data_IF_081617786302
#
_entry.id   IF_081617786302
#
_cell.length_a   1.000
_cell.length_b   1.000
_cell.length_c   1.000
_cell.angle_alpha   90.00
_cell.angle_beta   90.00
_cell.angle_gamma   90.00
#
_symmetry.space_group_name_H-M   'P 1'
#
loop_
_entity.id
_entity.type
_entity.pdbx_description
1 polymer ?
#
# COMPACT_ATOMS: atom_id res chain seq x y z
N UNK A 1 -10.93 -0.50 -16.19
CA UNK A 1 -9.87 -0.66 -16.47
C UNK A 1 -9.27 -1.26 -14.97
N UNK A 2 -9.13 -2.36 -14.05
CA UNK A 2 -8.57 -2.21 -12.73
C UNK A 2 -6.87 -1.79 -13.03
N UNK A 3 -6.49 -0.78 -12.06
CA UNK A 3 -4.87 -0.77 -11.96
C UNK A 3 -4.79 -1.15 -10.56
N UNK A 4 -3.40 -1.99 -10.36
CA UNK A 4 -2.40 -2.03 -9.18
C UNK A 4 -1.75 -0.71 -9.65
N UNK A 5 -1.44 -0.24 -8.02
CA UNK A 5 -0.41 0.77 -7.83
C UNK A 5 0.60 0.36 -7.15
N UNK A 6 1.78 0.32 -6.90
CA UNK A 6 2.87 0.02 -6.13
C UNK A 6 4.02 1.36 -5.80
N UNK A 7 3.90 1.05 -4.53
CA UNK A 7 4.50 2.18 -3.67
C UNK A 7 5.97 1.84 -2.75
N UNK A 8 6.96 1.80 -2.84
CA UNK A 8 7.65 1.13 -2.73
C UNK A 8 8.96 2.00 -1.83
N UNK A 9 8.02 3.47 -1.55
CA UNK A 9 8.96 4.11 -1.04
C UNK A 9 8.68 4.79 0.52
N UNK A 10 9.11 4.98 1.67
CA UNK A 10 8.74 5.54 3.12
C UNK A 10 8.01 6.85 2.88
N UNK A 11 6.55 6.76 3.45
CA UNK A 11 5.26 8.29 3.00
C UNK A 11 6.46 9.29 4.31
N UNK A 12 7.39 9.02 4.93
CA UNK A 12 8.33 9.71 5.95
C UNK A 12 9.42 10.85 4.82
N UNK A 13 9.67 9.92 3.94
CA UNK A 13 10.72 10.33 2.80
C UNK A 13 10.44 11.06 1.57
N UNK A 14 9.32 10.25 1.26
CA UNK A 14 8.76 10.51 -0.33
C UNK A 14 7.80 10.85 -0.23
N UNK A 15 7.00 11.44 -1.92
CA UNK A 15 5.80 12.07 -1.83
C UNK A 15 5.16 10.92 -2.68
N UNK A 16 5.77 9.83 -3.03
CA UNK A 16 4.88 8.86 -3.87
C UNK A 16 3.65 7.91 -3.60
N UNK A 17 3.78 7.68 -1.74
CA UNK A 17 2.28 7.70 -1.81
C UNK A 17 1.64 8.40 -1.83
N UNK A 18 1.30 9.78 -1.48
CA UNK A 18 1.00 11.24 -1.43
C UNK A 18 0.11 11.40 -3.15
N UNK A 19 1.42 11.39 -3.94
CA UNK A 19 0.67 11.14 -5.51
C UNK A 19 -0.13 9.82 -5.98
N UNK A 20 0.35 9.02 -5.28
CA UNK A 20 -0.30 7.45 -5.55
C UNK A 20 -1.47 7.48 -5.46
N UNK A 21 -2.24 8.20 -3.96
CA UNK A 21 -3.35 8.55 -3.73
C UNK A 21 -4.37 9.47 -4.37
N UNK A 22 -3.63 10.51 -4.23
CA UNK A 22 -4.33 11.71 -5.60
C UNK A 22 -4.27 11.35 -6.96
N UNK A 23 -3.77 10.27 -7.93
CA UNK A 23 -4.20 10.10 -9.02
C UNK A 23 -4.82 8.72 -9.14
N UNK A 24 -5.02 7.75 -8.06
CA UNK A 24 -5.56 6.76 -8.21
C UNK A 24 -7.06 6.51 -8.74
N UNK A 25 -7.58 5.92 -9.56
CA UNK A 25 -9.16 5.72 -9.79
C UNK A 25 -9.83 5.44 -8.07
N UNK A 26 -11.22 5.77 -8.34
CA UNK A 26 -12.06 5.26 -7.33
C UNK A 26 -11.91 3.34 -7.38
N UNK A 27 -11.81 2.55 -6.46
CA UNK A 27 -11.72 1.20 -7.24
C UNK A 27 -10.95 0.40 -7.22
N UNK A 28 -9.36 1.56 -7.46
CA UNK A 28 -7.90 1.14 -7.85
C UNK A 28 -7.64 0.29 -6.32
N UNK A 29 -6.10 -0.69 -6.63
CA UNK A 29 -5.88 -1.38 -5.86
C UNK A 29 -3.90 -0.76 -5.53
N UNK A 30 -3.62 -0.42 -4.57
CA UNK A 30 -2.63 -0.28 -3.92
C UNK A 30 -1.69 -1.39 -3.04
N UNK A 31 -0.32 -1.28 -3.88
CA UNK A 31 0.51 -2.32 -2.64
C UNK A 31 1.52 -1.28 -2.00
N UNK A 32 1.85 -1.60 -1.08
CA UNK A 32 2.65 -1.06 -0.06
C UNK A 32 3.52 -1.87 0.23
N UNK A 33 4.94 -1.71 -0.17
CA UNK A 33 6.32 -2.65 -0.09
C UNK A 33 7.42 -2.03 -0.27
N UNK A 34 8.65 -3.02 0.56
CA UNK A 34 10.05 -2.01 0.53
C UNK A 34 9.51 -0.94 1.86
N UNK A 35 10.04 0.06 1.63
CA UNK A 35 10.09 0.93 2.67
C UNK A 35 8.75 1.60 2.91
N UNK A 36 7.89 1.54 1.86
CA UNK A 36 6.19 2.08 1.13
C UNK A 36 5.11 1.13 2.93
N UNK A 37 6.02 0.10 3.24
CA UNK A 37 4.91 -0.46 4.50
C UNK A 37 4.89 0.74 5.90
N UNK A 38 5.50 1.37 5.96
CA UNK A 38 5.55 1.98 7.02
C UNK A 38 4.21 3.49 7.00
N UNK A 39 3.69 3.57 5.63
CA UNK A 39 2.45 3.87 5.34
C UNK A 39 1.09 2.94 6.23
N UNK A 40 1.27 1.79 6.08
CA UNK A 40 0.33 0.66 6.91
C UNK A 40 0.43 0.95 8.31
N UNK A 41 1.07 1.48 8.71
CA UNK A 41 0.72 1.75 10.18
C UNK A 41 0.53 2.53 11.24
N UNK A 42 -0.78 2.05 11.63
CA UNK A 42 -1.69 3.24 12.62
C UNK A 42 -0.55 3.82 14.09
N UNK A 43 -1.17 4.64 14.19
CA UNK A 43 -0.20 5.62 14.97
C UNK A 43 0.49 6.34 14.23
N UNK A 44 0.86 6.65 13.31
CA UNK A 44 1.82 7.29 12.26
C UNK A 44 1.19 8.71 11.49
N UNK A 45 2.51 9.59 11.47
CA UNK A 45 1.32 10.98 10.45
C UNK A 45 1.14 10.71 9.43
N UNK A 46 1.06 8.91 8.80
CA UNK A 46 0.39 8.76 7.76
C UNK A 46 -0.76 8.66 7.59
N UNK A 47 -1.20 7.99 8.94
CA UNK A 47 -3.02 7.43 9.30
C UNK A 47 -3.67 7.97 8.39
N UNK A 48 -4.00 9.21 8.97
CA UNK A 48 -5.26 9.95 8.64
C UNK A 48 -5.68 10.09 6.86
N UNK A 49 -4.44 10.73 5.98
CA UNK A 49 -4.42 9.83 4.45
C UNK A 49 -4.61 8.73 4.29
N UNK A 50 -4.08 7.29 4.79
CA UNK A 50 -4.35 6.30 4.54
C UNK A 50 -5.79 5.77 4.90
N UNK A 51 -6.50 6.05 6.01
CA UNK A 51 -7.82 5.86 6.03
C UNK A 51 -9.02 6.60 4.85
N UNK A 52 -8.57 7.77 4.86
CA UNK A 52 -9.09 8.67 3.46
C UNK A 52 -9.10 7.62 2.22
N UNK A 53 -7.48 7.49 1.98
CA UNK A 53 -7.81 6.20 0.93
C UNK A 53 -8.21 5.08 0.78
N UNK A 54 -8.25 4.08 2.07
CA UNK A 54 -9.17 3.35 1.78
C UNK A 54 -10.65 3.33 2.06
N UNK A 55 -11.62 4.57 1.98
CA UNK A 55 -12.90 4.61 1.79
C UNK A 55 -13.21 5.26 0.32
N UNK A 56 -12.03 4.65 -0.98
CA UNK A 56 -12.36 4.12 -2.07
C UNK A 56 -11.14 3.37 -3.30
N UNK A 57 -10.16 3.35 -2.36
CA UNK A 57 -8.88 2.26 -2.89
C UNK A 57 -8.99 0.40 -1.83
N UNK A 58 -8.51 -0.09 -2.58
CA UNK A 58 -8.11 -1.81 -2.09
C UNK A 58 -6.97 -1.28 -1.27
N UNK A 59 -6.22 -1.16 -0.10
CA UNK A 59 -5.09 -1.20 0.16
C UNK A 59 -4.56 -2.72 0.64
N UNK A 60 -3.33 -3.09 0.56
CA UNK A 60 -2.37 -4.32 0.60
C UNK A 60 -0.95 -3.56 1.07
N UNK A 61 -0.37 -4.63 2.46
CA UNK A 61 0.75 -4.11 2.29
C UNK A 61 1.63 -5.40 2.41
N UNK A 62 3.14 -5.62 2.04
CA UNK A 62 3.68 -6.64 1.77
C UNK A 62 4.05 -7.16 3.21
N UNK A 63 3.76 -8.56 3.98
CA UNK A 63 4.10 -8.89 4.93
C UNK A 63 5.57 -9.26 5.36
N UNK A 64 6.12 -10.42 3.92
CA UNK A 64 7.63 -10.30 3.93
C UNK A 64 8.68 -8.56 4.11
N UNK A 65 7.94 -7.67 4.09
CA UNK A 65 8.79 -6.41 4.55
C UNK A 65 8.39 -5.85 5.76
N UNK A 66 7.25 -6.17 6.38
CA UNK A 66 6.54 -5.67 7.31
C UNK A 66 7.84 -6.31 8.44
N UNK A 67 8.35 -7.83 8.44
CA UNK A 67 8.97 -8.89 8.90
C UNK A 67 10.17 -8.31 9.13
N UNK A 68 10.64 -7.96 7.84
CA UNK A 68 12.09 -7.94 7.93
C UNK A 68 12.54 -6.13 8.47
N UNK A 69 11.38 -5.30 8.52
CA UNK A 69 11.43 -4.02 9.35
C UNK A 69 10.91 -4.40 10.54
N UNK A 70 10.87 -5.49 11.75
CA UNK A 70 10.49 -5.79 12.70
C UNK A 70 8.94 -5.03 13.10
N UNK A 71 8.35 -5.13 12.45
CA UNK A 71 7.02 -4.60 12.18
C UNK A 71 6.10 -5.90 12.13
N UNK A 72 4.96 -5.45 13.22
CA UNK A 72 4.28 -6.58 13.59
C UNK A 72 2.96 -6.16 12.90
N UNK A 73 1.83 -7.13 12.57
CA UNK A 73 0.89 -6.85 11.88
C UNK A 73 -0.40 -6.58 12.55
N UNK A 74 -0.18 -6.67 14.48
CA UNK A 74 -1.24 -6.16 15.24
C UNK A 74 -1.48 -4.66 15.09
N UNK A 75 -0.49 -3.83 14.42
CA UNK A 75 0.07 -2.07 13.95
C UNK A 75 -0.73 -1.65 12.97
N UNK A 76 -1.01 -2.63 12.16
CA UNK A 76 -1.27 -2.09 10.68
C UNK A 76 -2.85 -1.35 11.00
N UNK A 77 -2.99 -0.46 10.15
CA UNK A 77 -4.39 0.09 9.82
C UNK A 77 -5.71 -0.68 9.73
N UNK A 78 -6.28 -1.06 10.22
CA UNK A 78 -7.76 -1.90 9.97
C UNK A 78 -7.92 -1.49 8.62
N UNK A 79 -8.34 -2.85 8.23
CA UNK A 79 -9.01 -2.50 6.49
C UNK A 79 -7.79 -2.59 5.19
N UNK A 80 -6.52 -2.53 5.55
CA UNK A 80 -5.12 -2.62 4.86
C UNK A 80 -5.15 -4.20 4.83
N UNK A 81 -5.25 -4.87 3.75
CA UNK A 81 -4.61 -6.52 3.46
C UNK A 81 -3.48 -6.66 3.42
N UNK A 82 -2.75 -7.91 4.18
CA UNK A 82 -1.91 -8.30 4.47
C UNK A 82 -1.49 -9.42 3.17
N UNK A 83 -0.63 -8.98 2.43
CA UNK A 83 -0.63 -9.89 1.36
C UNK A 83 1.08 -10.66 1.66
N UNK A 84 1.65 -12.23 1.10
CA UNK A 84 2.71 -12.20 0.68
C UNK A 84 3.36 -12.08 -0.84
N UNK A 85 4.71 -12.53 -1.17
CA UNK A 85 4.89 -12.39 -2.74
C UNK A 85 3.85 -13.53 -3.28
N UNK A 86 2.96 -14.07 -3.16
CA UNK A 86 2.31 -15.00 -4.18
C UNK A 86 1.02 -14.19 -4.21
N UNK A 87 0.32 -13.40 -3.09
CA UNK A 87 -0.36 -12.36 -3.19
C UNK A 87 0.23 -11.11 -4.22
N UNK A 88 1.33 -10.82 -3.84
CA UNK A 88 1.58 -9.60 -4.87
C UNK A 88 1.35 -10.47 -6.13
N UNK A 89 1.92 -11.83 -6.82
CA UNK A 89 1.89 -11.75 -8.26
C UNK A 89 0.42 -11.68 -8.73
N UNK A 90 -0.66 -12.24 -7.44
CA UNK A 90 -1.85 -12.67 -7.86
C UNK A 90 -2.65 -11.44 -7.82
N UNK A 91 -1.93 -10.18 -7.23
CA UNK A 91 -2.75 -8.64 -7.54
C UNK A 91 -2.06 -8.42 -8.67
N UNK A 92 -1.07 -8.42 -9.42
CA UNK A 92 -0.47 -8.04 -10.72
C UNK A 92 -1.23 -8.87 -11.40
N UNK A 93 -1.41 -9.70 -11.60
CA UNK A 93 -2.39 -10.81 -12.61
C UNK A 93 -3.85 -10.17 -13.05
N UNK A 94 -4.55 -9.64 -11.78
CA UNK A 94 -5.81 -9.75 -11.56
C UNK A 94 -6.13 -8.60 -11.92
N UNK A 95 -4.95 -7.17 -11.64
CA UNK A 95 -5.67 -5.73 -12.46
C UNK A 95 -5.46 -5.94 -13.68
N UNK A 96 -5.42 -5.09 -14.69
CA UNK A 96 -4.99 -4.66 -16.42
C UNK A 96 -3.79 -4.32 -16.75
N UNK A 97 -3.34 -3.49 -15.45
CA UNK A 97 -2.24 -2.93 -15.16
C UNK A 97 -0.97 -2.72 -14.25
N UNK A 98 0.21 -2.66 -13.76
CA UNK A 98 0.75 -2.08 -13.10
C UNK A 98 1.73 -0.95 -13.10
N UNK A 99 1.13 0.31 -11.98
CA UNK A 99 1.72 1.35 -12.09
C UNK A 99 2.46 2.05 -10.71
N UNK A 100 3.91 1.41 -10.80
CA UNK A 100 5.41 2.13 -10.28
C UNK A 100 5.27 3.04 -9.74
N UNK A 101 5.54 3.76 -8.34
CA UNK A 101 5.39 4.80 -8.19
C UNK A 101 6.85 5.05 -7.36
N UNK A 102 7.77 5.57 -7.58
CA UNK A 102 9.39 5.59 -7.25
C UNK A 102 9.93 6.65 -6.49
#
# INVERSE_FOLDING_TARGET
MSILHTVNKSPFERNSLESCVQFASDGAAVLLFEDGVYAALAGTGAESRVREALGRLRLYVLGPDLKARGLSEDRIIEGIGVVDYAGFVDLAAEHDKVQAWL
#
